data_IF_816996843050
#
_entry.id   IF_816996843050
#
_cell.length_a   1.000
_cell.length_b   1.000
_cell.length_c   1.000
_cell.angle_alpha   90.00
_cell.angle_beta   90.00
_cell.angle_gamma   90.00
#
_symmetry.space_group_name_H-M   'P 1'
#
loop_
_entity.id
_entity.type
_entity.pdbx_description
1 polymer ?
#
# COMPACT_ATOMS: atom_id res chain seq x y z
N UNK A 1 -3.37 -12.08 16.34
CA UNK A 1 -2.79 -13.66 16.61
C UNK A 1 -4.00 -14.81 16.71
N UNK A 2 -4.73 -14.15 17.65
CA UNK A 2 -5.92 -15.54 16.96
C UNK A 2 -6.98 -15.36 16.18
N UNK A 3 -6.99 -14.49 15.23
CA UNK A 3 -7.36 -14.36 14.07
C UNK A 3 -6.52 -14.64 12.88
N UNK A 4 -5.11 -15.31 13.25
CA UNK A 4 -4.28 -15.77 12.36
C UNK A 4 -3.91 -14.38 11.07
N UNK A 5 -3.78 -13.16 11.88
CA UNK A 5 -3.33 -12.10 10.60
C UNK A 5 -1.88 -12.28 10.56
N UNK A 6 -0.81 -11.86 9.98
CA UNK A 6 0.29 -11.38 9.35
C UNK A 6 0.50 -10.75 9.50
N UNK A 7 -0.02 -9.00 9.50
CA UNK A 7 0.49 -7.83 9.85
C UNK A 7 -0.51 -7.19 10.30
N UNK A 8 -0.13 -6.05 11.03
CA UNK A 8 -1.38 -4.91 11.55
C UNK A 8 -1.18 -3.61 10.31
N UNK A 9 -2.52 -2.86 9.79
CA UNK A 9 -2.33 -1.84 9.32
C UNK A 9 -2.53 -0.65 10.12
N UNK A 10 -1.75 0.37 10.08
CA UNK A 10 -1.95 1.54 11.13
C UNK A 10 -2.80 2.99 9.69
N UNK A 11 -3.56 3.78 10.43
CA UNK A 11 -3.96 4.79 9.42
C UNK A 11 -3.25 6.11 10.34
N UNK A 12 -2.00 6.15 10.37
CA UNK A 12 -1.29 6.66 11.44
C UNK A 12 -1.79 8.88 9.94
N UNK A 13 -1.74 8.26 9.18
CA UNK A 13 -1.78 9.11 8.48
C UNK A 13 -2.70 8.72 6.78
N UNK A 14 -3.80 9.78 6.44
CA UNK A 14 -4.29 8.88 5.71
C UNK A 14 -5.18 10.19 4.58
N UNK A 15 -4.76 9.74 3.58
CA UNK A 15 -5.12 10.75 2.09
C UNK A 15 -6.56 10.88 2.01
N UNK A 16 -7.34 12.02 2.11
CA UNK A 16 -8.88 11.58 1.99
C UNK A 16 -9.62 12.62 0.91
N UNK A 17 -10.25 12.32 0.48
CA UNK A 17 -10.88 13.15 -0.82
C UNK A 17 -11.60 14.80 0.10
N UNK A 18 -12.17 14.47 1.13
CA UNK A 18 -12.90 15.38 1.75
C UNK A 18 -12.16 15.79 2.71
N UNK A 19 -11.81 17.22 2.97
CA UNK A 19 -10.62 17.87 3.61
C UNK A 19 -11.07 17.76 4.88
N UNK A 20 -12.60 17.44 5.64
CA UNK A 20 -13.18 17.95 6.53
C UNK A 20 -13.35 16.71 7.29
N UNK A 21 -12.47 15.45 6.61
CA UNK A 21 -12.22 14.27 7.08
C UNK A 21 -11.40 13.84 8.47
N UNK A 22 -11.13 12.54 9.25
CA UNK A 22 -9.77 12.39 9.82
C UNK A 22 -8.82 12.10 8.80
N UNK A 23 -7.95 12.51 8.69
CA UNK A 23 -6.56 12.77 8.29
C UNK A 23 -5.28 12.47 8.38
N UNK A 24 -5.50 11.31 9.79
CA UNK A 24 -4.89 10.74 10.59
C UNK A 24 -3.83 12.03 11.41
N UNK A 25 -3.28 11.44 12.35
CA UNK A 25 -2.27 12.72 13.14
C UNK A 25 -0.98 12.02 13.49
N UNK A 26 0.26 12.56 13.15
CA UNK A 26 1.53 11.93 14.06
C UNK A 26 1.53 11.08 15.00
N UNK A 27 0.73 11.52 16.19
CA UNK A 27 0.80 10.77 17.49
C UNK A 27 0.20 9.20 17.28
N UNK A 28 -0.55 9.20 16.27
CA UNK A 28 -1.56 8.12 16.09
C UNK A 28 -0.02 7.17 15.99
N UNK A 29 0.87 7.34 15.43
CA UNK A 29 2.28 6.20 15.57
C UNK A 29 2.06 5.85 16.87
N UNK A 30 2.01 6.44 18.05
CA UNK A 30 2.28 5.98 19.08
C UNK A 30 1.82 4.77 19.48
N UNK A 31 0.35 4.75 19.09
CA UNK A 31 -0.61 3.55 19.24
C UNK A 31 -0.40 2.23 18.39
N UNK A 32 0.05 2.78 16.75
CA UNK A 32 0.33 1.36 16.04
C UNK A 32 2.07 0.76 16.43
N UNK A 33 2.75 1.91 16.96
CA UNK A 33 3.83 1.31 17.90
C UNK A 33 3.52 0.25 19.01
N UNK A 34 3.07 0.56 19.66
CA UNK A 34 2.32 -0.04 21.10
C UNK A 34 1.48 -1.29 20.70
N UNK A 35 0.77 -1.29 19.80
CA UNK A 35 -0.02 -2.62 19.05
C UNK A 35 0.93 -3.67 18.52
N UNK A 36 2.23 -2.83 17.81
CA UNK A 36 3.29 -3.85 17.14
C UNK A 36 4.17 -4.75 18.46
N UNK A 37 4.20 -3.90 19.59
CA UNK A 37 5.33 -4.34 20.76
C UNK A 37 4.07 -5.49 21.79
N UNK A 38 2.82 -5.41 21.43
CA UNK A 38 1.93 -6.27 22.71
C UNK A 38 1.93 -7.19 21.63
N UNK A 39 1.60 -7.17 20.35
CA UNK A 39 1.40 -8.45 19.20
C UNK A 39 2.46 -9.37 18.82
N UNK A 40 3.68 -8.53 18.59
CA UNK A 40 4.62 -8.75 17.62
C UNK A 40 4.39 -8.80 16.52
N UNK A 41 3.75 -8.20 15.60
CA UNK A 41 3.04 -8.40 14.34
C UNK A 41 3.87 -7.29 14.09
N UNK A 42 4.59 -7.44 11.95
CA UNK A 42 4.50 -6.22 11.38
C UNK A 42 3.65 -5.36 11.11
N UNK A 43 3.78 -4.04 11.22
CA UNK A 43 3.49 -3.10 10.86
C UNK A 43 2.78 -2.08 9.64
N UNK A 44 1.92 -2.12 9.06
CA UNK A 44 1.86 -1.37 7.91
C UNK A 44 1.53 0.17 8.15
N UNK A 45 2.01 1.17 7.13
CA UNK A 45 1.54 2.57 7.48
C UNK A 45 1.57 3.17 5.83
N UNK A 46 0.68 3.78 5.94
CA UNK A 46 0.60 4.65 4.58
C UNK A 46 1.69 5.60 4.74
N UNK A 47 2.54 6.06 3.58
CA UNK A 47 3.29 7.07 3.92
C UNK A 47 2.99 7.76 2.19
N UNK A 48 3.29 9.46 2.47
CA UNK A 48 2.33 10.29 1.59
C UNK A 48 2.90 11.45 1.09
N UNK A 49 4.09 11.42 1.66
CA UNK A 49 5.20 12.88 1.12
C UNK A 49 6.69 11.93 2.07
N UNK A 50 7.58 12.95 2.20
CA UNK A 50 8.82 12.60 2.24
C UNK A 50 9.26 12.59 3.74
N UNK A 51 8.43 13.85 4.52
CA UNK A 51 8.01 14.02 6.22
C UNK A 51 7.05 12.65 6.77
N UNK A 52 6.83 12.06 5.89
CA UNK A 52 5.79 10.70 6.51
C UNK A 52 6.89 9.75 6.25
N UNK A 53 7.59 9.16 5.16
CA UNK A 53 8.35 8.47 4.99
C UNK A 53 9.72 8.30 6.24
N UNK A 54 10.51 9.64 6.24
CA UNK A 54 11.70 9.75 7.16
C UNK A 54 11.01 9.50 8.90
N UNK A 55 9.86 9.94 8.64
CA UNK A 55 9.48 9.42 10.40
C UNK A 55 9.00 7.92 10.77
N UNK A 56 8.54 7.08 9.31
CA UNK A 56 8.38 5.94 9.35
C UNK A 56 9.67 4.83 9.28
N UNK A 57 10.88 5.65 8.94
CA UNK A 57 12.00 4.94 8.72
C UNK A 57 12.81 5.12 10.47
N UNK A 58 12.32 6.36 10.93
CA UNK A 58 13.03 6.36 11.93
C UNK A 58 12.97 5.21 12.88
N UNK A 59 11.68 5.36 13.23
CA UNK A 59 10.58 4.19 14.08
C UNK A 59 10.56 2.86 13.45
N UNK A 60 11.36 2.56 12.41
CA UNK A 60 11.43 1.07 11.59
C UNK A 60 9.75 0.49 11.41
N UNK A 61 9.26 0.82 10.74
CA UNK A 61 7.85 0.60 10.09
C UNK A 61 8.28 -0.74 9.29
N UNK A 62 7.44 -1.55 9.43
CA UNK A 62 8.05 -3.02 8.40
C UNK A 62 7.65 -2.81 7.26
N UNK A 63 6.32 -2.05 7.13
CA UNK A 63 6.15 -2.19 5.71
C UNK A 63 5.39 -0.88 5.40
N UNK A 64 6.00 -0.01 3.76
CA UNK A 64 5.22 1.26 3.63
C UNK A 64 4.56 1.64 3.02
N UNK A 65 3.74 1.59 3.18
CA UNK A 65 2.45 1.56 1.94
C UNK A 65 2.63 3.07 0.82
N UNK A 66 2.54 2.86 -0.28
CA UNK A 66 2.16 3.71 -1.07
C UNK A 66 1.04 3.77 -1.85
N UNK A 67 -0.03 4.57 -1.11
CA UNK A 67 -1.58 4.57 -1.83
C UNK A 67 -1.94 4.59 -2.95
N UNK A 68 -3.34 4.35 -3.40
CA UNK A 68 -3.19 4.66 -5.07
C UNK A 68 -3.36 5.98 -5.44
N UNK A 69 -2.90 7.19 -4.80
CA UNK A 69 -2.99 8.60 -5.07
C UNK A 69 -1.33 8.50 -5.35
N UNK A 70 -0.75 8.08 -4.54
CA UNK A 70 0.92 8.48 -5.15
C UNK A 70 1.45 7.11 -5.89
N UNK A 71 0.58 6.09 -6.35
CA UNK A 71 1.37 5.33 -7.35
C UNK A 71 1.80 5.52 -8.77
N UNK A 72 1.15 6.50 -9.29
CA UNK A 72 2.49 7.22 -10.09
C UNK A 72 3.11 8.51 -10.08
N UNK A 73 3.03 8.79 -8.51
CA UNK A 73 4.19 9.86 -7.85
C UNK A 73 5.85 9.40 -7.90
N UNK A 74 6.32 9.46 -9.28
CA UNK A 74 7.37 8.35 -8.96
C UNK A 74 8.86 9.47 -9.12
N UNK A 75 8.52 10.47 -8.25
CA UNK A 75 9.41 10.89 -7.41
C UNK A 75 9.54 10.43 -6.18
N UNK A 76 8.52 10.73 -5.22
CA UNK A 76 8.08 9.52 -4.70
C UNK A 76 8.82 8.46 -3.90
N UNK A 77 8.21 7.71 -5.21
CA UNK A 77 8.46 6.05 -5.20
C UNK A 77 10.08 5.65 -5.92
N UNK A 78 10.98 6.59 -5.72
CA UNK A 78 12.67 6.98 -5.73
C UNK A 78 12.65 7.08 -4.71
N UNK A 79 12.37 8.22 -3.92
CA UNK A 79 12.85 8.13 -2.64
C UNK A 79 12.92 7.91 -1.88
N UNK A 80 11.37 6.88 -1.38
CA UNK A 80 11.36 5.53 -0.43
C UNK A 80 12.56 4.25 -1.39
N UNK A 81 12.65 4.30 -2.48
CA UNK A 81 13.26 3.45 -2.79
C UNK A 81 15.06 3.55 -2.25
N UNK A 82 15.47 4.65 -2.44
CA UNK A 82 16.82 5.14 -2.26
C UNK A 82 17.05 4.95 -0.41
N UNK A 83 15.85 5.94 0.14
CA UNK A 83 15.61 6.09 1.42
C UNK A 83 15.75 4.87 2.40
N UNK A 84 14.88 3.62 2.13
CA UNK A 84 14.79 1.98 2.80
C UNK A 84 15.88 1.01 2.02
N UNK A 85 16.89 1.32 1.09
CA UNK A 85 17.65 0.75 0.52
C UNK A 85 18.34 0.11 1.78
N UNK A 86 18.26 -1.56 1.81
CA UNK A 86 19.51 -1.55 2.50
C UNK A 86 18.69 -2.21 4.25
N UNK A 87 17.39 -1.56 4.23
CA UNK A 87 16.89 -1.55 5.48
C UNK A 87 15.99 -3.19 5.48
N UNK A 88 15.38 -3.26 6.14
CA UNK A 88 14.05 -4.37 6.17
C UNK A 88 13.00 -4.54 6.22
N UNK A 89 12.65 -2.92 5.42
CA UNK A 89 11.67 -2.37 5.51
C UNK A 89 10.56 -2.67 3.47
N UNK A 90 9.77 -3.21 3.75
CA UNK A 90 9.08 -3.60 2.40
C UNK A 90 7.88 -2.15 2.16
N UNK A 91 7.98 -2.40 0.44
CA UNK A 91 7.00 -1.33 0.12
C UNK A 91 6.04 -1.93 -0.50
N UNK A 92 4.97 -1.85 -0.14
CA UNK A 92 3.75 -2.14 -0.59
C UNK A 92 2.77 -0.97 -1.43
N UNK A 93 3.32 -1.27 -2.57
CA UNK A 93 2.22 -0.28 -3.57
C UNK A 93 0.94 -0.87 -4.40
N UNK A 94 0.05 -0.10 -4.10
CA UNK A 94 -1.00 -0.26 -4.21
C UNK A 94 -1.09 0.36 -5.62
N UNK A 95 -2.14 -0.61 -6.09
CA UNK A 95 -2.21 -0.20 -8.17
C UNK A 95 -3.04 1.24 -8.25
N UNK A 96 -2.71 2.16 -9.00
CA UNK A 96 -3.14 3.56 -9.04
C UNK A 96 -4.45 3.36 -10.12
N UNK A 97 -5.41 4.13 -9.78
CA UNK A 97 -6.87 3.89 -10.25
C UNK A 97 -6.89 4.06 -11.59
N UNK A 98 -6.02 5.03 -12.49
CA UNK A 98 -5.91 5.06 -13.64
C UNK A 98 -4.73 4.59 -14.45
N UNK A 99 -4.28 3.22 -13.81
CA UNK A 99 -3.13 2.41 -14.37
C UNK A 99 -3.67 1.79 -15.40
N UNK A 100 -3.51 2.33 -16.63
CA UNK A 100 -4.11 1.03 -17.68
C UNK A 100 -3.59 -0.49 -17.53
N UNK A 101 -2.75 -0.58 -17.83
CA UNK A 101 -2.47 -1.98 -17.84
C UNK A 101 -1.73 -2.36 -16.25
N UNK A 102 -1.35 -4.14 -16.34
CA UNK A 102 -0.34 -4.89 -15.25
C UNK A 102 0.68 -4.20 -15.42
N UNK A 103 1.82 -3.67 -16.65
CA UNK A 103 2.66 -3.38 -17.15
C UNK A 103 3.37 -2.20 -16.77
N UNK A 104 2.20 -1.17 -16.77
CA UNK A 104 2.50 0.23 -16.04
C UNK A 104 2.32 -0.01 -14.44
N UNK A 105 1.76 -0.61 -14.39
CA UNK A 105 1.79 -1.05 -12.25
C UNK A 105 3.13 -1.50 -12.03
N UNK A 106 3.35 -2.70 -12.88
CA UNK A 106 5.29 -3.25 -13.04
C UNK A 106 6.10 -2.07 -12.77
N UNK A 107 6.14 -1.44 -13.90
CA UNK A 107 6.99 -0.32 -14.08
C UNK A 107 7.22 0.83 -13.49
N UNK A 108 5.74 0.79 -12.37
CA UNK A 108 5.76 1.82 -11.53
C UNK A 108 6.48 1.50 -9.94
N UNK A 109 6.84 0.08 -9.65
CA UNK A 109 7.54 -0.78 -8.95
C UNK A 109 8.80 -0.50 -9.31
N UNK A 110 9.33 -1.06 -10.41
CA UNK A 110 10.83 -0.52 -10.52
C UNK A 110 11.48 0.44 -10.27
N UNK A 111 10.72 1.61 -10.02
CA UNK A 111 11.38 3.19 -9.60
C UNK A 111 11.62 3.16 -8.25
N UNK A 112 11.03 1.85 -7.49
CA UNK A 112 11.40 1.52 -5.69
C UNK A 112 12.67 0.81 -6.11
N UNK A 113 12.47 -0.51 -6.91
CA UNK A 113 13.57 -1.47 -6.59
C UNK A 113 15.09 -0.48 -7.48
N UNK A 114 14.98 0.14 -8.44
CA UNK A 114 16.05 0.53 -9.42
C UNK A 114 16.79 1.31 -8.11
N UNK A 115 16.39 1.83 -7.30
CA UNK A 115 16.78 2.63 -6.03
C UNK A 115 17.43 2.22 -4.97
N UNK A 116 16.95 0.38 -5.10
CA UNK A 116 17.92 -0.13 -3.93
C UNK A 116 16.80 -1.31 -2.94
N UNK A 117 15.82 -1.04 -3.25
CA UNK A 117 14.78 -1.42 -2.26
C UNK A 117 14.18 -2.71 -2.91
N UNK A 118 14.50 -4.17 -2.89
CA UNK A 118 13.98 -5.19 -3.52
C UNK A 118 12.69 -5.62 -2.86
N UNK A 119 11.95 -5.51 -1.51
CA UNK A 119 11.08 -5.95 -1.05
C UNK A 119 9.79 -4.99 -1.46
N UNK A 120 9.61 -5.27 -2.46
CA UNK A 120 8.03 -4.85 -3.31
C UNK A 120 7.05 -5.92 -2.63
N UNK A 121 5.98 -5.54 -2.70
CA UNK A 121 4.70 -6.02 -2.64
C UNK A 121 4.05 -5.09 -3.82
N UNK A 122 3.43 -5.92 -4.57
CA UNK A 122 1.92 -5.34 -5.70
C UNK A 122 0.48 -5.81 -5.43
N UNK A 123 0.01 -4.26 -4.80
CA UNK A 123 -1.22 -4.39 -4.58
C UNK A 123 -3.22 -4.10 -5.49
N UNK A 124 -3.20 -4.68 -5.93
CA UNK A 124 -4.98 -4.94 -6.92
C UNK A 124 -5.79 -4.24 -5.99
N UNK A 125 -6.56 -3.50 -6.32
CA UNK A 125 -7.30 -2.71 -5.36
C UNK A 125 -8.56 -2.06 -6.17
N UNK A 126 -8.86 -2.49 -7.09
CA UNK A 126 -10.00 -2.14 -8.33
C UNK A 126 -9.55 -0.29 -8.64
N UNK A 127 -10.00 -0.44 -10.03
CA UNK A 127 -9.58 0.99 -11.30
C UNK A 127 -10.56 1.22 -11.63
N UNK A 128 -10.52 2.53 -12.37
CA UNK A 128 -11.88 3.24 -13.01
C UNK A 128 -11.73 2.33 -14.20
N UNK A 129 -13.41 2.73 -14.92
CA UNK A 129 -14.49 3.06 -13.84
C UNK A 129 -14.65 2.10 -13.21
N UNK A 130 -15.90 3.06 -12.67
CA UNK A 130 -16.63 1.74 -11.62
C UNK A 130 -17.80 1.22 -11.94
N UNK A 131 -18.11 0.24 -11.44
CA UNK A 131 -19.59 -0.36 -11.62
C UNK A 131 -20.23 0.08 -10.97
N UNK A 132 -21.40 -0.19 -10.94
CA UNK A 132 -22.54 0.53 -10.69
C UNK A 132 -23.33 -0.45 -9.65
N UNK A 133 -22.81 0.38 -8.16
CA UNK A 133 -23.03 -0.48 -6.50
C UNK A 133 -21.50 -0.96 -6.22
N UNK A 134 -20.42 -0.38 -6.86
CA UNK A 134 -19.06 -0.80 -6.05
C UNK A 134 -17.96 0.44 -6.64
N UNK A 135 -17.19 0.77 -5.02
CA UNK A 135 -16.37 2.13 -5.84
C UNK A 135 -15.70 2.02 -6.19
N UNK A 136 -14.48 0.96 -7.17
CA UNK A 136 -14.03 0.99 -8.34
C UNK A 136 -14.83 -0.61 -9.15
N UNK A 137 -13.70 -0.65 -10.46
CA UNK A 137 -13.96 -1.99 -11.10
C UNK A 137 -13.21 -2.70 -10.40
N UNK A 138 -13.41 -3.90 -9.51
CA UNK A 138 -12.46 -4.90 -9.52
C UNK A 138 -11.48 -5.39 -10.46
N UNK A 139 -10.24 -5.50 -9.96
CA UNK A 139 -9.49 -5.90 -10.91
C UNK A 139 -8.52 -6.98 -10.57
N UNK A 140 -8.65 -7.49 -9.76
CA UNK A 140 -8.05 -8.91 -8.95
C UNK A 140 -7.74 -9.90 -9.62
N UNK A 141 -8.63 -9.99 -11.14
CA UNK A 141 -7.96 -10.84 -11.96
C UNK A 141 -6.90 -10.70 -12.95
N UNK A 142 -6.29 -9.64 -12.38
CA UNK A 142 -4.99 -9.20 -13.19
C UNK A 142 -3.93 -10.01 -12.34
N UNK A 143 -4.24 -10.37 -11.45
CA UNK A 143 -2.68 -11.47 -10.66
C UNK A 143 -2.05 -11.88 -11.09
N UNK A 144 -2.85 -13.37 -11.51
CA UNK A 144 -2.00 -14.24 -12.49
C UNK A 144 -1.46 -13.28 -13.50
N UNK A 145 -1.65 -12.64 -14.45
CA UNK A 145 -1.14 -11.49 -15.37
C UNK A 145 0.38 -11.22 -14.55
N UNK A 146 0.32 -10.47 -13.52
CA UNK A 146 1.14 -9.51 -12.56
C UNK A 146 2.21 -10.99 -11.84
N UNK A 147 1.73 -12.03 -11.27
CA UNK A 147 2.54 -13.04 -11.22
C UNK A 147 3.54 -13.97 -11.77
N UNK A 148 2.69 -13.53 -13.46
CA UNK A 148 3.51 -14.44 -14.95
C UNK A 148 4.76 -13.42 -15.25
N UNK A 149 4.85 -12.28 -14.82
CA UNK A 149 5.91 -11.18 -15.11
C UNK A 149 6.87 -10.75 -14.76
N UNK A 150 6.64 -10.90 -13.13
CA UNK A 150 7.30 -10.52 -12.14
C UNK A 150 7.71 -11.18 -10.48
N UNK A 151 8.88 -11.32 -10.25
CA UNK A 151 8.90 -11.97 -9.22
C UNK A 151 7.75 -11.26 -8.00
N UNK A 152 7.40 -9.94 -7.84
CA UNK A 152 6.88 -9.77 -6.65
C UNK A 152 5.51 -10.24 -6.31
N UNK A 153 5.40 -10.57 -4.87
CA UNK A 153 4.42 -11.24 -3.98
C UNK A 153 3.31 -9.99 -4.44
N UNK A 154 1.76 -10.38 -4.70
CA UNK A 154 0.94 -10.22 -4.64
C UNK A 154 -0.08 -10.00 -3.50
N UNK A 155 -0.69 -8.91 -3.33
CA UNK A 155 -1.68 -8.74 -2.12
C UNK A 155 -2.86 -8.34 -2.44
N UNK A 156 -3.72 -8.66 -2.19
CA UNK A 156 -5.23 -8.10 -3.11
C UNK A 156 -5.93 -7.52 -2.01
N UNK A 157 -6.66 -6.30 -2.52
CA UNK A 157 -7.25 -5.60 -1.72
C UNK A 157 -8.90 -5.60 -2.23
N UNK A 158 -10.02 -6.49 -1.87
CA UNK A 158 -11.34 -6.81 -2.25
C UNK A 158 -12.00 -5.32 -1.78
N UNK A 159 -11.86 -4.97 -0.29
CA UNK A 159 -12.16 -3.76 0.01
C UNK A 159 -12.25 -2.45 -0.38
N UNK A 160 -11.06 -1.93 -0.93
CA UNK A 160 -11.38 -0.86 -2.20
C UNK A 160 -12.12 -0.97 -3.23
N UNK A 161 -11.81 -2.30 -3.77
CA UNK A 161 -12.81 -2.44 -5.23
C UNK A 161 -13.78 -2.44 -5.23
N UNK A 162 -14.59 -2.98 -4.49
CA UNK A 162 -16.24 -3.20 -3.81
C UNK A 162 -16.66 -2.02 -3.34
N UNK A 163 -15.91 -1.60 -2.05
CA UNK A 163 -16.29 -0.21 -0.68
C UNK A 163 -17.01 -0.78 -0.05
N UNK A 164 -18.02 -1.86 -0.30
CA UNK A 164 -18.96 -2.25 0.72
C UNK A 164 -18.71 -4.15 1.50
N UNK A 165 -18.35 -4.01 2.44
CA UNK A 165 -18.09 -5.53 3.26
C UNK A 165 -19.06 -6.55 3.08
N UNK A 166 -20.21 -6.72 2.77
CA UNK A 166 -21.09 -7.74 2.49
C UNK A 166 -20.67 -8.04 0.72
N UNK A 167 -19.42 -7.30 0.09
CA UNK A 167 -19.41 -8.12 -1.62
C UNK A 167 -17.68 -8.38 -1.35
N UNK A 168 -17.00 -7.89 0.18
CA UNK A 168 -15.54 -8.42 -0.26
C UNK A 168 -15.82 -9.70 -0.60
N UNK A 169 -16.13 -10.68 -0.13
CA UNK A 169 -15.95 -12.48 -0.39
C UNK A 169 -16.97 -12.47 -1.84
N UNK A 170 -17.33 -11.94 -2.36
CA UNK A 170 -18.05 -12.25 -3.50
C UNK A 170 -16.99 -11.71 -5.21
N UNK A 171 -15.92 -10.53 -4.56
CA UNK A 171 -15.02 -10.50 -5.51
C UNK A 171 -13.79 -10.88 -6.15
#
# INVERSE_FOLDING_TARGET
KEAGVDALRGGVWKPRTNPYSYQGQDKAIDIILQARDETHLPIDIEVMDSTNLKIALDVKVDILQVGTRNALNFSLLKEIGSCSAGTESAVLLKRGRHMASPDEFIAAAEYIVAKGNPNVLLCPRGTTPALDGYRNHPDESITPLIKGKTWAPVVVDPSHSVGHSDFVFSC
#
